data_IF_535510580811
#
_entry.id   IF_535510580811
#
_cell.length_a   1.000
_cell.length_b   1.000
_cell.length_c   1.000
_cell.angle_alpha   90.00
_cell.angle_beta   90.00
_cell.angle_gamma   90.00
#
_symmetry.space_group_name_H-M   'P 1'
#
loop_
_entity.id
_entity.type
_entity.pdbx_description
1 polymer ?
#
# COMPACT_ATOMS: atom_id res chain seq x y z
N UNK A 1 4.01 -2.94 -2.49
CA UNK A 1 4.04 -1.35 -2.05
C UNK A 1 5.13 -0.79 -1.01
N UNK A 2 6.54 -1.32 -1.39
CA UNK A 2 7.59 -0.69 0.12
C UNK A 2 7.95 0.71 -0.39
N UNK A 3 7.70 1.85 0.60
CA UNK A 3 7.81 3.13 0.59
C UNK A 3 9.53 3.27 0.84
N UNK A 4 10.42 2.53 0.72
CA UNK A 4 12.31 2.52 1.02
C UNK A 4 12.21 2.25 -1.07
N UNK A 5 13.07 3.56 -0.50
CA UNK A 5 14.01 3.29 -2.53
C UNK A 5 15.09 2.68 -2.24
N UNK A 6 14.80 2.18 -3.26
CA UNK A 6 16.05 1.42 -3.39
C UNK A 6 17.64 1.89 -4.30
N UNK A 7 18.36 1.54 -3.67
CA UNK A 7 20.22 2.41 -4.72
C UNK A 7 19.97 1.78 -5.99
N UNK A 8 19.98 2.88 -7.29
CA UNK A 8 20.68 1.88 -8.07
C UNK A 8 22.05 2.43 -8.77
N UNK A 9 22.42 1.38 -9.05
CA UNK A 9 24.01 1.95 -9.56
C UNK A 9 24.78 1.31 -11.02
N UNK A 10 25.33 2.11 -11.56
CA UNK A 10 25.16 2.01 -12.91
C UNK A 10 26.66 0.79 -13.77
N UNK A 11 27.40 0.68 -12.81
CA UNK A 11 28.44 -0.43 -12.50
C UNK A 11 28.16 -1.71 -11.84
N UNK A 12 27.22 -2.36 -11.48
CA UNK A 12 26.47 -3.01 -10.78
C UNK A 12 26.84 -4.06 -11.68
N UNK A 13 27.72 -5.31 -11.51
CA UNK A 13 27.46 -6.86 -12.19
C UNK A 13 27.11 -7.73 -11.56
N UNK A 14 25.87 -8.05 -11.96
CA UNK A 14 24.74 -9.30 -11.53
C UNK A 14 25.09 -10.49 -11.96
N UNK A 15 24.20 -11.32 -11.16
CA UNK A 15 24.20 -12.61 -11.78
C UNK A 15 22.70 -12.56 -12.51
N UNK A 16 22.73 -13.31 -14.11
CA UNK A 16 21.35 -13.74 -14.93
C UNK A 16 20.29 -14.16 -14.14
N UNK A 17 20.88 -14.65 -12.93
CA UNK A 17 19.35 -15.09 -12.50
C UNK A 17 18.85 -14.38 -11.06
N UNK A 18 19.53 -13.10 -11.29
CA UNK A 18 18.95 -12.72 -9.66
C UNK A 18 17.99 -12.00 -9.88
N UNK A 19 17.08 -11.55 -8.81
CA UNK A 19 15.61 -11.79 -9.00
C UNK A 19 15.29 -10.18 -9.16
N UNK A 20 14.27 -9.64 -9.46
CA UNK A 20 13.56 -8.52 -9.70
C UNK A 20 13.85 -7.37 -8.67
N UNK A 21 13.84 -7.51 -7.99
CA UNK A 21 14.20 -6.78 -6.83
C UNK A 21 15.51 -6.45 -6.28
N UNK A 22 16.67 -7.51 -7.06
CA UNK A 22 17.99 -7.42 -6.30
C UNK A 22 18.79 -6.59 -7.61
N UNK A 23 17.76 -6.19 -9.05
CA UNK A 23 19.10 -5.81 -9.81
C UNK A 23 18.99 -4.36 -10.01
N UNK A 24 20.22 -4.33 -9.01
CA UNK A 24 20.44 -2.55 -8.85
C UNK A 24 20.75 -2.11 -10.07
N UNK A 25 21.64 -2.73 -10.90
CA UNK A 25 22.19 -1.87 -12.27
C UNK A 25 20.53 -1.42 -13.46
N UNK A 26 19.13 -2.16 -12.89
CA UNK A 26 18.39 -1.88 -14.25
C UNK A 26 17.38 -0.57 -13.20
N UNK A 27 16.80 0.50 -13.95
CA UNK A 27 15.74 0.82 -13.37
C UNK A 27 14.27 0.23 -14.77
N UNK A 28 12.83 0.25 -14.02
CA UNK A 28 12.20 -0.63 -13.97
C UNK A 28 10.59 0.47 -14.90
N UNK A 29 10.02 0.04 -16.05
CA UNK A 29 8.67 1.32 -16.00
C UNK A 29 7.83 0.84 -15.07
N UNK A 30 7.31 2.40 -14.66
CA UNK A 30 6.12 1.83 -13.21
C UNK A 30 6.57 2.56 -11.63
N UNK A 31 8.09 2.86 -12.01
CA UNK A 31 8.41 2.89 -10.62
C UNK A 31 9.05 4.40 -11.00
N UNK A 32 9.00 5.05 -9.54
CA UNK A 32 9.49 6.50 -9.49
C UNK A 32 10.91 6.49 -9.18
N UNK A 33 11.35 7.40 -9.33
CA UNK A 33 12.67 8.00 -9.22
C UNK A 33 13.09 8.76 -7.79
N UNK A 34 13.28 8.69 -6.65
CA UNK A 34 12.87 9.62 -5.81
C UNK A 34 13.74 10.46 -5.07
N UNK A 35 15.20 10.22 -5.90
CA UNK A 35 16.65 11.43 -5.95
C UNK A 35 17.35 10.54 -7.00
N UNK A 36 18.31 11.69 -7.25
CA UNK A 36 19.15 11.91 -7.96
C UNK A 36 18.61 11.62 -9.23
N UNK A 37 20.18 11.30 -10.35
CA UNK A 37 19.83 11.00 -12.14
C UNK A 37 20.76 10.27 -12.76
N UNK A 38 20.82 9.78 -13.44
CA UNK A 38 21.08 8.84 -14.82
C UNK A 38 20.78 8.96 -16.02
N UNK A 39 21.40 8.07 -16.90
CA UNK A 39 21.38 8.11 -18.24
C UNK A 39 20.80 6.05 -18.50
N UNK A 40 19.84 5.78 -18.40
CA UNK A 40 19.66 4.42 -19.04
C UNK A 40 19.12 3.88 -20.54
N UNK A 41 19.84 3.11 -20.75
CA UNK A 41 19.71 2.25 -22.30
C UNK A 41 18.11 1.20 -21.81
N UNK A 42 16.90 2.02 -22.85
CA UNK A 42 16.19 1.09 -22.88
C UNK A 42 16.41 -0.30 -23.72
N UNK A 43 16.04 -1.36 -22.98
CA UNK A 43 16.67 -3.15 -23.47
C UNK A 43 14.88 -3.68 -23.73
N UNK A 44 13.79 -3.19 -23.25
CA UNK A 44 12.42 -4.12 -23.54
C UNK A 44 11.53 -2.79 -23.49
N UNK A 45 10.62 -2.69 -24.74
CA UNK A 45 9.46 -2.10 -24.75
C UNK A 45 8.68 -2.96 -24.76
N UNK A 46 7.02 -2.36 -24.73
CA UNK A 46 5.67 -2.95 -24.07
C UNK A 46 5.42 -4.18 -23.62
N UNK A 47 5.17 -5.38 -24.25
CA UNK A 47 4.85 -6.32 -23.80
C UNK A 47 6.10 -7.33 -23.21
N UNK A 48 6.91 -7.22 -23.91
CA UNK A 48 8.65 -7.75 -23.34
C UNK A 48 9.25 -6.87 -21.99
N UNK A 49 8.54 -5.57 -21.70
CA UNK A 49 8.83 -5.18 -20.37
C UNK A 49 8.42 -5.84 -18.89
N UNK A 50 8.80 -5.91 -18.07
CA UNK A 50 8.27 -6.54 -16.58
C UNK A 50 7.31 -5.84 -16.34
N UNK A 51 6.31 -5.37 -16.76
CA UNK A 51 5.23 -4.90 -16.54
C UNK A 51 4.17 -5.24 -17.60
N UNK A 52 4.93 -5.45 -19.36
CA UNK A 52 4.10 -6.05 -19.40
C UNK A 52 4.08 -7.80 -19.69
N UNK A 53 4.87 -8.46 -18.71
CA UNK A 53 5.25 -9.41 -18.84
C UNK A 53 3.83 -9.56 -17.58
N UNK A 54 3.68 -9.46 -16.20
CA UNK A 54 2.65 -8.77 -15.65
C UNK A 54 1.20 -8.81 -15.93
N UNK A 55 1.20 -7.69 -17.36
CA UNK A 55 -0.13 -7.81 -18.13
C UNK A 55 -0.30 -9.39 -18.51
N UNK A 56 0.64 -9.89 -19.24
CA UNK A 56 0.05 -10.97 -20.05
C UNK A 56 -0.07 -11.96 -19.22
N UNK A 57 0.35 -12.12 -17.75
CA UNK A 57 -0.09 -13.31 -16.73
C UNK A 57 -1.24 -12.78 -16.27
N UNK A 58 -1.92 -12.14 -16.15
CA UNK A 58 -3.06 -11.65 -16.28
C UNK A 58 -4.21 -12.11 -17.06
N UNK A 59 -3.79 -11.69 -18.24
CA UNK A 59 -4.53 -12.25 -19.48
C UNK A 59 -4.60 -13.64 -20.01
N UNK A 60 -3.51 -14.05 -18.84
CA UNK A 60 -3.35 -15.89 -19.95
C UNK A 60 -4.06 -16.49 -18.42
N UNK A 61 -4.26 -15.85 -17.29
CA UNK A 61 -5.30 -16.32 -16.41
C UNK A 61 -6.50 -16.91 -16.82
N UNK A 62 -7.01 -18.10 -16.90
CA UNK A 62 -8.51 -18.47 -17.64
C UNK A 62 -8.88 -19.09 -16.05
N UNK A 63 -9.29 -18.00 -15.71
CA UNK A 63 -10.64 -18.09 -14.74
C UNK A 63 -11.41 -19.86 -14.84
N UNK A 64 -11.18 -20.86 -13.96
CA UNK A 64 -11.74 -21.59 -14.25
C UNK A 64 -13.59 -21.86 -14.09
N UNK A 65 -14.65 -22.87 -14.27
CA UNK A 65 -15.35 -22.42 -14.09
C UNK A 65 -15.70 -21.91 -12.60
N UNK A 66 -17.20 -21.03 -12.64
CA UNK A 66 -17.34 -21.02 -10.97
C UNK A 66 -18.09 -22.41 -10.15
N UNK A 67 -18.12 -22.89 -8.69
CA UNK A 67 -19.04 -23.28 -8.45
C UNK A 67 -20.27 -23.86 -9.02
N UNK A 68 -21.14 -22.97 -9.10
CA UNK A 68 -22.22 -22.69 -9.51
C UNK A 68 -22.15 -23.43 -10.81
N UNK A 69 -21.36 -22.27 -11.41
CA UNK A 69 -21.10 -23.12 -13.30
C UNK A 69 -21.17 -24.48 -13.10
N UNK A 70 -19.96 -25.00 -12.57
CA UNK A 70 -20.11 -26.50 -12.36
C UNK A 70 -21.23 -27.50 -11.85
N UNK A 71 -22.00 -27.12 -10.64
CA UNK A 71 -23.19 -27.68 -10.28
C UNK A 71 -24.33 -27.31 -11.45
N UNK A 72 -24.34 -26.55 -11.89
CA UNK A 72 -25.12 -25.87 -13.04
C UNK A 72 -24.88 -27.27 -13.89
N UNK A 73 -23.87 -27.54 -14.70
CA UNK A 73 -23.57 -28.04 -15.70
C UNK A 73 -23.83 -29.68 -15.38
N UNK A 74 -23.69 -30.06 -13.96
CA UNK A 74 -23.69 -31.33 -13.65
C UNK A 74 -25.57 -31.42 -13.26
N UNK A 75 -25.87 -30.81 -13.20
CA UNK A 75 -27.34 -30.73 -12.93
C UNK A 75 -27.67 -30.87 -14.28
N UNK A 76 -27.65 -30.01 -15.54
CA UNK A 76 -27.93 -29.94 -16.88
C UNK A 76 -27.75 -31.55 -17.50
N UNK A 77 -26.40 -31.94 -17.01
CA UNK A 77 -26.27 -33.14 -17.55
C UNK A 77 -26.77 -34.21 -17.33
N UNK A 78 -27.24 -34.49 -15.58
CA UNK A 78 -27.85 -35.41 -15.22
C UNK A 78 -29.84 -35.37 -16.00
N UNK A 79 -29.95 -34.24 -15.79
CA UNK A 79 -31.33 -33.73 -16.23
C UNK A 79 -31.69 -34.32 -17.61
N UNK A 80 -30.77 -34.26 -18.97
CA UNK A 80 -30.35 -34.33 -19.97
C UNK A 80 -30.74 -35.95 -20.05
N UNK A 81 -29.96 -36.58 -19.58
CA UNK A 81 -29.74 -38.52 -19.01
C UNK A 81 -31.09 -38.88 -18.85
N UNK A 82 -31.57 -38.26 -18.17
CA UNK A 82 -32.98 -38.47 -17.33
C UNK A 82 -34.36 -38.36 -18.47
N UNK A 83 -34.30 -36.98 -18.84
CA UNK A 83 -34.99 -36.90 -19.90
C UNK A 83 -34.83 -37.73 -21.57
N UNK A 84 -33.38 -38.04 -21.98
CA UNK A 84 -33.76 -39.01 -23.15
C UNK A 84 -33.53 -40.39 -22.50
N UNK A 85 -33.55 -40.63 -21.38
CA UNK A 85 -33.47 -42.04 -21.01
C UNK A 85 -35.49 -42.36 -20.60
N UNK A 86 -35.99 -41.26 -20.48
CA UNK A 86 -37.78 -40.83 -20.30
C UNK A 86 -38.46 -41.13 -22.00
N UNK A 87 -37.77 -40.57 -22.66
CA UNK A 87 -37.48 -40.45 -24.29
C UNK A 87 -37.84 -41.58 -24.44
N UNK A 88 -36.73 -42.89 -24.58
CA UNK A 88 -36.21 -43.81 -24.91
C UNK A 88 -37.03 -45.14 -24.51
N UNK A 89 -37.48 -44.72 -23.11
CA UNK A 89 -38.82 -46.02 -22.55
C UNK A 89 -39.69 -45.81 -23.47
N UNK A 90 -39.95 -44.28 -23.53
CA UNK A 90 -41.85 -43.93 -24.60
C UNK A 90 -41.71 -44.22 -25.33
N UNK A 91 -40.58 -43.65 -26.32
CA UNK A 91 -40.90 -44.72 -27.83
C UNK A 91 -40.40 -45.86 -27.73
N UNK A 92 -40.02 -47.06 -27.34
CA UNK A 92 -39.88 -48.06 -27.03
C UNK A 92 -41.19 -48.95 -27.16
N UNK A 93 -41.40 -48.53 -25.71
CA UNK A 93 -43.38 -48.53 -25.61
C UNK A 93 -44.21 -48.39 -26.19
N UNK A 94 -44.08 -46.95 -26.92
CA UNK A 94 -44.64 -46.89 -28.19
C UNK A 94 -44.69 -48.27 -29.14
N UNK A 95 -43.90 -47.82 -29.87
CA UNK A 95 -43.26 -49.85 -30.83
C UNK A 95 -43.99 -50.66 -30.01
N UNK A 96 -43.96 -51.03 -29.24
CA UNK A 96 -44.84 -52.16 -28.69
C UNK A 96 -46.15 -52.24 -28.39
N UNK A 97 -46.27 -51.23 -28.34
CA UNK A 97 -48.39 -50.93 -28.71
C UNK A 97 -48.34 -50.80 -30.07
N UNK A 98 -47.65 -51.02 -31.19
CA UNK A 98 -47.94 -51.23 -32.34
C UNK A 98 -48.26 -49.45 -33.51
N UNK A 99 -47.85 -48.27 -32.62
CA UNK A 99 -47.67 -47.26 -32.77
C UNK A 99 -47.28 -46.95 -34.14
N UNK A 100 -47.36 -45.73 -34.70
CA UNK A 100 -46.84 -45.05 -36.12
C UNK A 100 -45.00 -44.86 -35.26
N UNK A 101 -44.00 -45.77 -35.58
CA UNK A 101 -42.59 -45.06 -35.72
C UNK A 101 -42.52 -43.65 -35.49
N UNK A 102 -42.86 -43.13 -36.60
CA UNK A 102 -42.48 -41.80 -36.89
C UNK A 102 -43.44 -40.70 -35.83
N UNK A 103 -45.00 -40.77 -35.65
CA UNK A 103 -45.68 -39.92 -34.71
C UNK A 103 -44.78 -40.31 -33.22
N UNK A 104 -44.44 -41.47 -32.92
CA UNK A 104 -43.82 -42.00 -31.66
C UNK A 104 -42.33 -40.94 -31.23
N UNK A 105 -41.24 -41.39 -32.97
CA UNK A 105 -40.40 -40.55 -33.06
C UNK A 105 -40.03 -38.95 -32.72
N UNK A 106 -41.07 -38.46 -33.21
CA UNK A 106 -41.88 -37.23 -32.88
C UNK A 106 -42.52 -36.49 -31.47
N UNK A 107 -42.95 -37.41 -30.68
CA UNK A 107 -43.52 -37.20 -29.62
C UNK A 107 -42.28 -37.24 -28.71
N UNK A 108 -41.40 -38.28 -28.78
CA UNK A 108 -40.50 -37.99 -28.23
C UNK A 108 -39.14 -36.76 -28.33
N UNK A 109 -39.08 -36.76 -29.55
CA UNK A 109 -38.42 -35.17 -29.63
C UNK A 109 -38.93 -34.06 -29.01
N UNK A 110 -40.58 -34.23 -29.18
CA UNK A 110 -40.85 -32.50 -28.38
C UNK A 110 -40.88 -32.85 -27.03
N UNK A 111 -41.12 -33.88 -26.33
CA UNK A 111 -40.77 -34.46 -24.92
C UNK A 111 -39.40 -33.81 -24.59
N UNK A 112 -38.20 -34.41 -25.66
CA UNK A 112 -37.02 -33.91 -25.13
C UNK A 112 -36.85 -32.36 -24.77
N UNK A 113 -37.32 -31.50 -26.30
CA UNK A 113 -37.35 -30.24 -26.37
C UNK A 113 -38.12 -29.53 -24.99
N UNK A 114 -39.08 -30.24 -24.62
CA UNK A 114 -39.91 -29.08 -23.39
C UNK A 114 -39.10 -29.71 -21.94
N UNK A 115 -38.52 -30.58 -21.69
CA UNK A 115 -38.27 -31.00 -20.82
C UNK A 115 -36.34 -29.49 -20.50
N UNK A 116 -36.12 -29.67 -21.42
CA UNK A 116 -34.67 -28.27 -21.61
C UNK A 116 -35.08 -27.36 -20.72
N UNK A 117 -34.70 -26.68 -19.48
CA UNK A 117 -34.79 -25.63 -18.84
C UNK A 117 -34.15 -24.48 -18.91
N UNK A 118 -34.36 -24.09 -20.14
CA UNK A 118 -33.88 -22.50 -21.09
C UNK A 118 -33.89 -21.51 -20.24
N UNK A 119 -34.91 -21.64 -19.34
CA UNK A 119 -35.56 -20.63 -18.16
C UNK A 119 -34.00 -20.43 -17.44
N UNK A 120 -33.27 -21.40 -16.85
CA UNK A 120 -32.57 -21.31 -15.60
C UNK A 120 -30.98 -20.56 -16.33
N UNK A 121 -29.95 -20.49 -17.27
CA UNK A 121 -29.55 -19.64 -17.56
C UNK A 121 -29.10 -17.99 -16.84
N UNK A 122 -30.63 -18.03 -17.75
CA UNK A 122 -31.17 -16.77 -17.59
C UNK A 122 -31.78 -16.16 -16.56
N UNK A 123 -31.95 -16.76 -15.50
CA UNK A 123 -32.45 -16.48 -14.18
C UNK A 123 -31.10 -16.17 -13.30
N UNK A 124 -30.20 -17.32 -13.40
CA UNK A 124 -28.72 -16.89 -13.20
C UNK A 124 -28.24 -15.37 -13.54
N UNK A 125 -28.07 -15.41 -14.76
CA UNK A 125 -27.72 -13.81 -14.96
C UNK A 125 -28.23 -13.01 -14.84
N UNK A 126 -29.47 -13.08 -14.48
CA UNK A 126 -30.27 -11.75 -14.17
C UNK A 126 -30.02 -11.19 -12.18
N UNK A 127 -30.08 -12.78 -11.89
CA UNK A 127 -29.70 -12.65 -10.43
C UNK A 127 -28.43 -12.47 -10.29
N UNK A 128 -27.12 -12.57 -11.06
CA UNK A 128 -26.05 -12.12 -11.04
C UNK A 128 -25.79 -10.46 -11.30
N UNK A 129 -26.69 -9.93 -12.37
CA UNK A 129 -26.54 -8.39 -12.58
C UNK A 129 -27.37 -7.61 -11.60
N UNK A 130 -28.12 -8.39 -10.71
CA UNK A 130 -28.98 -7.30 -9.79
C UNK A 130 -27.79 -7.64 -8.99
N UNK A 131 -26.91 -8.34 -8.36
CA UNK A 131 -25.94 -8.25 -7.30
C UNK A 131 -24.66 -7.07 -7.74
N UNK A 132 -24.66 -7.39 -8.96
CA UNK A 132 -23.13 -6.57 -9.37
C UNK A 132 -24.30 -4.87 -9.35
N UNK A 133 -25.56 -5.10 -9.59
CA UNK A 133 -25.80 -2.89 -9.44
C UNK A 133 -25.97 -3.23 -7.91
N UNK A 134 -26.50 -3.95 -7.11
CA UNK A 134 -25.99 -3.48 -5.69
C UNK A 134 -24.68 -3.30 -5.40
N UNK A 135 -23.61 -4.10 -5.71
CA UNK A 135 -22.25 -3.60 -5.35
C UNK A 135 -22.02 -2.22 -5.74
N UNK A 136 -22.49 -2.01 -7.28
CA UNK A 136 -21.85 -1.26 -7.92
C UNK A 136 -22.24 0.63 -6.72
N UNK A 137 -23.57 0.10 -6.49
CA UNK A 137 -24.31 1.16 -5.62
C UNK A 137 -22.89 1.73 -4.44
N UNK A 138 -22.54 0.65 -3.96
CA UNK A 138 -21.73 0.47 -2.63
C UNK A 138 -20.06 1.05 -3.22
N UNK A 139 -20.15 1.44 -4.46
CA UNK A 139 -18.88 1.63 -4.76
C UNK A 139 -18.21 0.57 -5.57
N UNK A 140 -18.66 -0.86 -5.37
CA UNK A 140 -17.79 -2.10 -5.57
C UNK A 140 -17.27 -2.21 -7.32
N UNK A 141 -16.48 -2.23 -8.00
CA UNK A 141 -16.47 -2.83 -9.08
C UNK A 141 -16.25 -4.42 -9.53
N UNK A 142 -17.12 -4.30 -10.18
CA UNK A 142 -17.27 -5.84 -10.74
C UNK A 142 -17.05 -5.85 -12.00
N UNK A 143 -15.55 -6.75 -12.46
CA UNK A 143 -15.24 -6.63 -13.83
C UNK A 143 -16.13 -7.94 -14.69
N UNK A 144 -16.29 -9.05 -13.55
CA UNK A 144 -16.77 -10.81 -14.27
C UNK A 144 -18.47 -10.68 -13.25
N UNK A 145 -19.36 -10.93 -13.72
CA UNK A 145 -20.49 -11.69 -12.76
C UNK A 145 -20.34 -12.41 -12.22
N UNK A 146 -19.84 -13.73 -12.88
CA UNK A 146 -19.32 -14.74 -11.95
C UNK A 146 -18.34 -14.44 -10.74
N UNK A 147 -17.88 -13.30 -10.37
CA UNK A 147 -16.75 -13.14 -9.14
C UNK A 147 -18.53 -12.31 -8.20
N UNK A 148 -18.99 -12.07 -8.29
CA UNK A 148 -20.50 -11.74 -7.40
C UNK A 148 -20.65 -12.90 -6.68
N UNK A 149 -20.99 -14.05 -7.11
CA UNK A 149 -20.97 -15.60 -6.63
C UNK A 149 -19.79 -15.95 -5.86
N UNK A 150 -18.44 -15.98 -6.13
CA UNK A 150 -17.24 -16.34 -5.22
C UNK A 150 -17.22 -15.48 -4.10
N UNK A 151 -17.11 -13.94 -4.23
CA UNK A 151 -17.37 -13.44 -2.93
C UNK A 151 -18.36 -13.63 -2.36
N UNK A 152 -19.68 -13.95 -2.68
CA UNK A 152 -20.74 -13.78 -1.87
C UNK A 152 -20.24 -15.62 -1.05
N UNK A 153 -19.26 -16.84 -1.56
CA UNK A 153 -19.27 -17.71 -0.71
C UNK A 153 -17.67 -17.81 0.55
N UNK A 154 -17.50 -16.49 -0.45
CA UNK A 154 -16.05 -16.26 0.78
C UNK A 154 -16.30 -16.41 2.34
N UNK A 155 -15.32 -17.27 3.12
CA UNK A 155 -15.42 -17.74 4.43
C UNK A 155 -14.31 -17.30 5.41
N UNK A 156 -13.09 -16.69 4.02
CA UNK A 156 -11.99 -15.84 4.77
C UNK A 156 -11.55 -14.61 3.56
N UNK A 157 -11.90 -13.25 3.86
CA UNK A 157 -10.91 -12.15 3.31
C UNK A 157 -9.75 -12.02 3.69
N UNK A 158 -8.42 -12.00 2.95
CA UNK A 158 -7.70 -11.35 2.90
C UNK A 158 -6.90 -10.46 2.26
N UNK A 159 -6.92 -9.11 3.48
CA UNK A 159 -6.36 -7.71 2.89
C UNK A 159 -5.09 -7.82 2.91
N UNK A 160 -4.52 -7.05 2.24
CA UNK A 160 -3.33 -6.37 2.39
C UNK A 160 -3.38 -4.87 3.14
N UNK A 161 -2.19 -4.80 4.09
CA UNK A 161 -2.25 -3.76 5.25
C UNK A 161 -2.47 -2.33 4.35
N UNK A 162 -0.86 -2.27 3.38
CA UNK A 162 -1.00 -0.86 2.54
C UNK A 162 -1.54 -0.49 1.94
N UNK A 163 -2.10 0.76 1.91
CA UNK A 163 -2.78 1.30 1.07
C UNK A 163 -3.95 1.01 0.61
N UNK A 164 -4.62 -0.58 1.62
CA UNK A 164 -5.82 -0.98 1.73
C UNK A 164 -6.78 -1.09 3.02
N UNK A 165 -5.95 -1.33 3.77
CA UNK A 165 -6.61 -1.10 5.67
C UNK A 165 -6.13 0.51 6.19
N UNK A 166 -4.79 0.66 5.30
CA UNK A 166 -4.29 1.75 5.77
C UNK A 166 -4.63 3.04 4.26
N UNK A 167 -4.08 4.02 4.83
CA UNK A 167 -4.24 5.15 3.94
C UNK A 167 -3.34 5.39 2.85
N UNK A 168 -2.00 4.63 3.23
CA UNK A 168 -0.67 4.81 2.08
C UNK A 168 -0.35 5.94 2.61
N UNK A 169 -0.28 6.72 3.62
CA UNK A 169 0.01 8.29 4.01
C UNK A 169 0.83 8.30 5.20
N UNK A 170 1.70 8.48 5.23
CA UNK A 170 2.32 8.35 6.57
C UNK A 170 2.26 9.59 7.28
N UNK A 171 1.57 9.53 8.56
CA UNK A 171 1.17 10.87 9.42
C UNK A 171 1.83 11.06 10.98
N UNK A 172 2.19 12.04 11.01
CA UNK A 172 2.46 12.16 12.53
C UNK A 172 1.78 12.28 13.59
N UNK A 173 1.90 11.19 14.56
CA UNK A 173 0.88 11.18 15.71
C UNK A 173 1.35 11.32 16.81
N UNK A 174 2.84 10.86 16.89
CA UNK A 174 3.41 11.45 18.31
C UNK A 174 4.91 12.33 18.44
N UNK A 175 4.40 13.77 19.10
CA UNK A 175 6.00 14.41 19.35
C UNK A 175 6.68 14.51 20.44
N UNK A 176 7.51 13.69 21.10
CA UNK A 176 7.97 13.95 22.48
C UNK A 176 9.79 15.23 22.19
N UNK A 177 9.89 15.66 22.91
CA UNK A 177 10.97 16.76 23.50
C UNK A 177 11.18 16.43 25.11
N UNK A 178 12.53 16.40 24.94
CA UNK A 178 13.22 16.59 26.59
C UNK A 178 12.75 17.64 27.31
N UNK A 179 12.43 18.97 26.82
CA UNK A 179 12.04 20.28 26.84
C UNK A 179 10.69 20.61 26.76
N UNK A 180 9.82 20.75 27.52
CA UNK A 180 8.90 21.80 27.55
C UNK A 180 8.65 22.88 26.36
N UNK A 181 7.80 22.69 25.72
CA UNK A 181 7.62 23.72 24.63
C UNK A 181 8.60 23.50 23.40
N UNK A 182 9.13 22.62 23.29
CA UNK A 182 10.39 22.64 22.07
C UNK A 182 9.32 21.82 20.79
N UNK A 183 8.22 21.43 21.48
CA UNK A 183 7.52 21.10 20.29
C UNK A 183 7.59 21.43 18.44
N UNK A 184 7.18 22.86 18.63
CA UNK A 184 7.13 23.50 17.75
C UNK A 184 8.78 23.48 16.78
N UNK A 185 9.61 24.05 17.41
CA UNK A 185 11.20 23.59 17.17
C UNK A 185 11.45 22.40 16.52
N UNK A 186 11.00 21.59 17.11
CA UNK A 186 11.37 19.93 16.34
C UNK A 186 10.49 19.87 14.85
N UNK A 187 9.31 19.94 14.92
CA UNK A 187 8.71 20.03 13.87
C UNK A 187 9.10 21.13 12.80
N UNK A 188 9.88 22.51 13.21
CA UNK A 188 10.34 23.45 12.40
C UNK A 188 11.83 22.26 12.21
N UNK A 189 12.69 22.07 12.73
CA UNK A 189 13.78 21.43 12.17
C UNK A 189 13.28 19.90 11.27
N UNK A 190 12.29 19.45 11.43
CA UNK A 190 11.76 18.07 10.82
C UNK A 190 11.44 18.67 9.20
N UNK A 191 10.70 20.17 9.21
CA UNK A 191 10.12 20.54 8.01
C UNK A 191 11.60 21.35 7.40
N UNK A 192 12.14 21.83 7.88
CA UNK A 192 13.73 22.84 7.13
C UNK A 192 14.18 21.44 6.58
N UNK A 193 14.38 20.53 7.23
CA UNK A 193 15.78 19.53 6.75
C UNK A 193 14.68 17.92 5.95
N UNK A 194 13.67 18.71 4.97
CA UNK A 194 13.12 17.82 3.99
C UNK A 194 12.90 18.45 2.98
N UNK A 195 13.03 17.28 2.01
CA UNK A 195 12.94 17.32 0.52
C UNK A 195 11.51 17.89 -0.16
N UNK A 196 10.63 17.33 0.58
CA UNK A 196 9.55 17.45 0.27
C UNK A 196 8.58 18.68 0.19
N UNK A 197 8.17 19.05 -1.07
CA UNK A 197 7.65 20.69 -1.45
C UNK A 197 5.74 20.53 -0.32
N UNK A 198 5.52 21.50 0.00
CA UNK A 198 4.69 22.09 0.20
C UNK A 198 3.24 22.92 -0.53
N UNK A 199 2.36 22.33 -0.90
CA UNK A 199 1.52 23.37 -1.95
C UNK A 199 -0.07 22.88 -0.66
N UNK A 200 -1.01 23.65 -0.84
CA UNK A 200 -2.57 24.18 -0.27
C UNK A 200 -3.35 23.65 -1.43
N UNK A 201 -4.19 22.76 -0.56
CA UNK A 201 -5.63 22.47 -1.33
C UNK A 201 -7.00 23.43 -0.64
N UNK A 202 -7.17 24.62 -0.14
CA UNK A 202 -8.17 24.82 0.02
C UNK A 202 -7.44 25.35 1.67
N UNK A 203 -7.71 24.54 3.19
CA UNK A 203 -7.17 24.99 4.64
C UNK A 203 -6.22 23.79 4.51
N UNK A 204 -6.58 22.77 3.75
CA UNK A 204 -5.74 21.58 3.83
C UNK A 204 -4.18 21.44 3.38
N UNK A 205 -3.14 20.99 4.26
CA UNK A 205 -2.01 20.89 3.14
C UNK A 205 -1.44 19.22 2.39
N UNK A 206 -1.00 20.06 1.24
CA UNK A 206 -1.38 18.35 0.64
C UNK A 206 1.05 18.54 0.27
N UNK A 207 1.73 17.71 0.52
CA UNK A 207 2.68 17.79 0.31
C UNK A 207 3.10 16.52 -0.46
N UNK A 208 3.89 17.06 -1.66
CA UNK A 208 4.81 16.25 -2.67
C UNK A 208 6.17 15.67 -2.03
N UNK A 209 6.28 14.41 -2.32
CA UNK A 209 7.98 14.08 -1.72
C UNK A 209 7.58 12.65 -1.63
N UNK A 210 8.87 12.24 -0.33
CA UNK A 210 9.11 11.23 0.02
C UNK A 210 7.71 11.14 1.74
N UNK A 211 7.67 9.63 1.35
CA UNK A 211 6.37 10.07 2.30
C UNK A 211 6.90 10.11 4.27
N UNK A 212 8.02 9.98 4.26
CA UNK A 212 8.05 10.18 5.41
C UNK A 212 8.69 11.82 5.37
N UNK A 213 8.90 12.39 4.90
CA UNK A 213 8.89 14.04 4.90
C UNK A 213 8.06 14.49 4.41
N UNK A 214 7.22 14.11 3.65
CA UNK A 214 5.97 14.63 3.91
C UNK A 214 5.05 14.68 5.16
N UNK A 215 5.22 13.76 5.57
CA UNK A 215 4.52 13.42 7.24
C UNK A 215 5.18 14.82 8.04
N UNK A 216 6.40 15.00 7.96
CA UNK A 216 6.99 15.86 8.90
C UNK A 216 6.34 17.64 8.38
N UNK A 217 6.38 17.88 7.16
CA UNK A 217 6.13 18.83 6.27
C UNK A 217 4.28 19.27 6.69
N UNK A 218 3.81 18.22 6.31
CA UNK A 218 2.21 18.09 7.07
C UNK A 218 1.81 18.43 8.28
N UNK A 219 2.74 17.76 9.30
CA UNK A 219 2.87 18.36 11.08
C UNK A 219 3.16 19.73 10.83
N UNK A 220 4.29 20.28 10.77
CA UNK A 220 4.69 21.38 10.53
C UNK A 220 3.53 22.43 10.18
N UNK A 221 2.59 22.34 9.24
CA UNK A 221 2.15 23.09 8.19
C UNK A 221 0.58 22.81 9.63
N UNK A 222 0.21 21.91 9.81
CA UNK A 222 -0.99 21.67 10.57
C UNK A 222 -0.94 22.20 12.02
N UNK A 223 0.47 22.58 12.37
CA UNK A 223 0.36 23.62 13.56
C UNK A 223 0.60 25.29 13.50
N UNK A 224 0.98 25.69 12.12
CA UNK A 224 0.91 26.72 11.34
C UNK A 224 2.38 27.41 11.12
N UNK A 225 3.22 25.96 10.61
CA UNK A 225 4.62 26.18 10.44
C UNK A 225 4.63 26.21 8.99
N UNK A 226 4.25 27.12 7.93
CA UNK A 226 4.54 26.98 6.53
C UNK A 226 5.78 26.84 6.22
N UNK A 227 5.85 25.67 5.55
CA UNK A 227 7.37 25.21 5.18
C UNK A 227 7.87 26.24 3.96
N UNK A 228 6.96 26.83 3.20
CA UNK A 228 7.63 28.25 2.55
C UNK A 228 8.16 29.24 2.72
N UNK A 229 7.42 30.13 4.40
CA UNK A 229 7.35 30.88 4.93
C UNK A 229 8.98 30.28 5.67
N UNK A 230 8.62 29.39 6.11
CA UNK A 230 10.27 28.99 7.18
C UNK A 230 11.25 28.94 5.87
N UNK A 231 11.30 28.60 4.85
CA UNK A 231 12.52 28.50 3.85
C UNK A 231 12.80 30.20 3.38
N UNK A 232 12.10 30.86 3.55
CA UNK A 232 12.15 32.47 3.52
C UNK A 232 12.77 33.04 3.85
N UNK A 233 12.46 32.31 5.69
CA UNK A 233 13.32 33.19 6.80
C UNK A 233 14.48 31.94 7.41
N UNK A 234 14.58 30.85 6.53
CA UNK A 234 15.84 30.17 6.98
C UNK A 234 16.08 29.68 5.68
N UNK A 235 16.69 30.63 4.73
CA UNK A 235 17.29 29.78 3.34
C UNK A 235 18.31 28.50 3.51
N UNK A 236 17.98 27.99 2.61
CA UNK A 236 18.41 26.52 3.28
C UNK A 236 19.92 26.80 1.76
N UNK A 237 21.09 26.63 2.11
CA UNK A 237 22.71 27.01 1.85
C UNK A 237 23.19 25.75 1.13
N UNK A 238 22.92 24.63 2.19
CA UNK A 238 23.66 23.46 1.56
C UNK A 238 22.76 22.20 2.45
N UNK A 239 23.26 21.07 2.06
CA UNK A 239 22.62 19.76 2.45
C UNK A 239 23.95 18.51 2.65
N UNK A 240 23.79 17.61 3.53
CA UNK A 240 23.95 16.37 3.29
C UNK A 240 22.89 16.00 2.94
N UNK A 241 22.93 15.00 1.67
CA UNK A 241 21.62 14.36 1.74
C UNK A 241 21.08 13.22 2.15
N UNK A 242 20.04 12.26 2.58
CA UNK A 242 19.35 11.05 3.34
C UNK A 242 20.73 10.04 2.39
N UNK A 243 21.48 9.51 3.60
CA UNK A 243 22.26 8.23 3.61
C UNK A 243 21.90 7.12 4.20
N UNK A 244 21.94 6.07 3.52
CA UNK A 244 21.48 5.25 4.21
C UNK A 244 22.00 3.89 5.38
N UNK A 245 23.38 4.55 5.30
CA UNK A 245 24.72 3.66 6.06
C UNK A 245 24.90 4.85 7.39
N UNK A 246 24.35 5.99 6.52
CA UNK A 246 24.73 6.85 7.92
C UNK A 246 23.63 7.17 8.35
N UNK A 247 22.32 7.06 7.89
CA UNK A 247 21.05 7.24 8.71
C UNK A 247 20.90 8.18 8.79
N UNK A 248 21.62 9.52 8.38
CA UNK A 248 21.06 10.68 8.43
C UNK A 248 20.73 11.96 7.39
N UNK A 249 20.18 12.89 7.38
CA UNK A 249 20.07 13.68 6.81
C UNK A 249 20.74 15.20 7.12
N UNK A 250 21.39 16.17 7.09
CA UNK A 250 21.47 17.49 7.37
C UNK A 250 21.34 18.32 6.19
N UNK A 251 20.59 19.33 6.93
CA UNK A 251 20.42 20.86 6.11
C UNK A 251 21.53 21.49 6.59
N UNK A 252 21.67 23.08 5.99
CA UNK A 252 22.32 24.09 6.55
C UNK A 252 21.16 25.34 6.02
N UNK A 253 21.23 25.76 6.70
CA UNK A 253 20.42 27.35 6.90
C UNK A 253 20.63 28.62 7.16
N UNK A 254 20.86 29.84 6.97
CA UNK A 254 20.96 30.74 7.32
C UNK A 254 20.17 31.38 8.36
N UNK A 255 20.64 31.95 9.46
CA UNK A 255 19.46 32.44 10.75
C UNK A 255 19.38 33.97 10.48
N UNK A 256 18.13 33.91 10.38
CA UNK A 256 17.67 35.67 10.73
C UNK A 256 18.73 36.18 11.85
N UNK A 257 19.17 37.26 11.13
CA UNK A 257 20.04 38.19 12.16
C UNK A 257 21.77 37.46 12.18
N UNK A 258 22.15 36.60 11.31
CA UNK A 258 23.38 35.91 11.18
C UNK A 258 23.84 35.23 11.71
N UNK A 259 24.59 34.29 10.91
CA UNK A 259 25.09 32.80 11.66
C UNK A 259 24.28 32.07 10.53
N UNK A 260 24.31 30.62 11.21
CA UNK A 260 24.22 29.33 10.53
C UNK A 260 23.35 28.55 11.58
N UNK A 261 22.43 28.00 11.14
CA UNK A 261 21.67 26.57 11.22
C UNK A 261 21.84 25.15 10.99
N UNK A 262 22.17 24.42 11.42
CA UNK A 262 22.72 23.10 11.05
C UNK A 262 21.37 22.10 11.38
N UNK A 263 20.39 21.92 10.27
CA UNK A 263 19.01 21.08 10.96
C UNK A 263 19.49 19.44 10.69
N UNK A 264 19.10 18.65 11.81
CA UNK A 264 19.62 16.99 11.21
C UNK A 264 18.55 16.03 11.60
N UNK A 265 18.14 15.40 11.12
CA UNK A 265 17.24 14.23 11.19
C UNK A 265 17.67 12.98 10.85
N UNK A 266 17.03 12.20 11.63
CA UNK A 266 17.98 10.47 10.89
C UNK A 266 17.18 9.65 12.52
N UNK A 267 18.17 8.28 12.08
CA UNK A 267 17.42 7.33 13.13
C UNK A 267 18.07 7.91 14.69
N UNK A 268 16.94 7.44 15.51
CA UNK A 268 17.27 7.94 17.02
C UNK A 268 18.20 7.83 17.85
N UNK A 269 19.20 6.24 17.58
CA UNK A 269 20.10 5.96 18.13
C UNK A 269 21.13 5.93 17.59
N UNK A 270 21.51 6.75 16.01
CA UNK A 270 22.67 7.17 15.91
C UNK A 270 22.34 8.76 16.05
N UNK A 271 21.64 9.25 15.69
CA UNK A 271 21.63 10.43 16.51
C UNK A 271 21.94 11.17 17.34
N UNK A 272 21.23 10.17 18.61
CA UNK A 272 21.73 10.21 20.02
C UNK A 272 23.52 10.40 20.06
N UNK A 273 24.25 9.52 20.05
CA UNK A 273 25.47 9.32 19.40
C UNK A 273 26.36 10.65 18.92
N UNK A 274 25.77 11.16 18.05
CA UNK A 274 26.24 12.70 17.77
C UNK A 274 25.67 13.90 18.55
N UNK A 275 24.72 13.50 19.27
CA UNK A 275 24.41 14.62 20.26
C UNK A 275 25.48 14.63 21.99
N UNK A 276 25.17 16.07 22.08
CA UNK A 276 25.69 16.01 23.29
C UNK A 276 24.59 15.63 24.80
N UNK A 277 24.91 14.50 25.10
CA UNK A 277 23.80 13.93 25.52
C UNK A 277 24.69 13.48 27.06
N UNK A 278 23.67 14.02 28.35
CA UNK A 278 24.43 13.33 29.36
C UNK A 278 23.75 11.74 29.71
N UNK A 279 24.26 10.91 30.70
CA UNK A 279 23.25 9.46 30.64
C UNK A 279 21.85 9.39 30.96
N UNK A 280 21.72 10.52 31.70
CA UNK A 280 20.14 10.81 32.28
C UNK A 280 19.37 10.53 30.74
N UNK A 281 19.85 11.99 30.20
CA UNK A 281 18.77 12.15 28.99
C UNK A 281 19.09 11.26 27.91
N UNK A 282 20.18 10.10 27.52
CA UNK A 282 20.52 9.26 27.15
C UNK A 282 19.28 7.99 27.36
N UNK A 283 19.06 7.77 28.68
CA UNK A 283 18.21 6.92 28.82
C UNK A 283 16.94 6.63 28.86
N UNK A 284 16.73 8.31 28.53
CA UNK A 284 15.29 8.76 28.68
C UNK A 284 14.59 9.08 27.48
N UNK A 285 16.06 9.05 26.07
CA UNK A 285 15.47 9.19 25.06
C UNK A 285 14.99 7.69 24.35
N UNK A 286 16.64 7.00 24.85
CA UNK A 286 16.10 5.32 24.19
C UNK A 286 15.05 4.77 24.82
N UNK A 287 14.27 5.18 26.43
CA UNK A 287 13.08 4.07 26.38
C UNK A 287 12.15 5.20 26.24
N UNK A 288 11.91 6.68 26.02
CA UNK A 288 11.02 6.88 24.54
C UNK A 288 10.97 6.19 23.77
N UNK A 289 11.90 6.40 22.59
CA UNK A 289 11.96 5.28 21.96
C UNK A 289 11.70 4.38 21.47
N UNK A 290 11.77 3.27 22.46
CA UNK A 290 11.52 2.03 22.46
C UNK A 290 10.17 2.00 22.82
N UNK A 291 9.03 2.87 23.73
CA UNK A 291 7.92 3.03 24.12
C UNK A 291 6.91 3.73 22.96
N UNK A 292 7.64 4.53 21.77
CA UNK A 292 7.29 4.33 20.58
C UNK A 292 7.43 3.56 19.31
N UNK A 293 8.41 2.79 19.33
CA UNK A 293 8.39 1.92 18.48
C UNK A 293 7.69 0.48 18.95
N UNK A 294 7.46 0.57 19.92
CA UNK A 294 6.54 -0.71 20.94
C UNK A 294 4.97 -0.15 20.66
N UNK A 295 4.78 0.89 19.89
CA UNK A 295 3.51 1.43 19.26
C UNK A 295 3.94 1.45 17.82
N UNK A 296 4.41 0.32 17.41
CA UNK A 296 4.52 0.34 15.71
C UNK A 296 4.58 1.88 15.03
N UNK A 297 5.30 2.79 16.01
CA UNK A 297 5.48 3.99 15.06
C UNK A 297 6.87 3.95 14.38
N UNK A 298 6.75 4.52 13.03
CA UNK A 298 8.44 5.02 13.15
C UNK A 298 8.95 5.79 13.30
N UNK A 299 9.93 6.28 14.19
CA UNK A 299 10.72 6.86 15.04
C UNK A 299 11.74 8.03 13.95
N UNK A 300 11.43 8.84 14.45
CA UNK A 300 12.60 9.57 14.00
C UNK A 300 13.38 10.42 14.79
N UNK A 301 14.65 11.32 15.27
CA UNK A 301 15.46 11.62 16.16
C UNK A 301 15.63 13.00 15.04
N UNK A 302 15.03 13.99 15.93
CA UNK A 302 15.41 15.66 15.25
C UNK A 302 16.40 16.41 16.08
N UNK A 303 17.46 16.88 15.73
CA UNK A 303 18.52 17.97 16.26
C UNK A 303 19.06 18.82 15.34
N UNK A 304 20.04 20.12 16.22
CA UNK A 304 20.41 20.90 15.60
C UNK A 304 21.70 21.36 16.20
N UNK A 305 22.14 22.47 15.52
CA UNK A 305 23.60 23.38 15.84
C UNK A 305 23.89 24.35 15.43
N UNK A 306 24.17 25.46 16.36
CA UNK A 306 24.55 26.78 15.69
C UNK A 306 26.22 26.91 15.21
N UNK A 307 26.10 27.86 14.36
CA UNK A 307 27.72 27.94 13.79
C UNK A 307 28.02 29.24 13.52
N UNK A 308 28.80 30.05 14.08
CA UNK A 308 28.91 31.43 13.66
C UNK A 308 29.47 31.62 12.09
N UNK A 309 30.39 30.45 11.92
CA UNK A 309 30.55 30.35 10.29
C UNK A 309 30.62 28.57 9.36
N UNK A 310 30.11 28.70 8.36
CA UNK A 310 30.72 27.57 7.95
C UNK A 310 31.89 27.57 7.81
N UNK A 311 32.00 25.61 7.94
CA UNK A 311 33.21 25.20 7.15
C UNK A 311 33.33 24.83 5.96
N UNK A 312 34.78 25.11 5.64
CA UNK A 312 35.08 25.02 4.15
C UNK A 312 34.59 23.81 3.23
N UNK A 313 34.51 22.66 3.91
CA UNK A 313 33.51 21.98 3.05
C UNK A 313 32.46 21.12 4.29
N UNK A 314 31.47 20.89 3.75
CA UNK A 314 30.28 20.37 4.37
C UNK A 314 30.24 18.80 4.51
N UNK A 315 30.61 18.26 5.38
CA UNK A 315 30.80 16.94 5.42
C UNK A 315 30.14 16.53 7.29
N UNK A 316 30.15 15.21 7.06
CA UNK A 316 29.49 14.55 8.55
C UNK A 316 30.07 14.86 9.74
N UNK A 317 31.84 14.73 9.39
CA UNK A 317 32.67 15.25 10.45
C UNK A 317 32.57 16.72 11.09
N UNK A 318 32.45 17.56 10.24
CA UNK A 318 32.01 19.11 10.58
C UNK A 318 30.55 19.41 11.05
N UNK A 319 29.63 19.02 10.30
CA UNK A 319 28.04 19.12 10.75
C UNK A 319 27.48 17.97 11.40
N UNK A 320 27.52 17.03 11.55
CA UNK A 320 26.92 16.30 12.52
C UNK A 320 27.87 15.22 13.70
N UNK A 321 28.55 16.63 14.75
CA UNK A 321 28.96 16.21 15.88
C UNK A 321 28.63 17.36 16.99
N UNK A 322 28.27 17.02 18.12
CA UNK A 322 28.51 18.28 19.01
C UNK A 322 26.87 18.79 19.22
N UNK A 323 25.91 18.28 18.28
CA UNK A 323 24.70 18.18 18.29
C UNK A 323 23.74 18.60 19.82
N UNK A 324 22.49 19.74 18.85
CA UNK A 324 21.25 19.45 20.02
C UNK A 324 20.42 18.64 19.50
N UNK A 325 19.86 17.93 20.61
CA UNK A 325 18.97 16.98 20.80
C UNK A 325 17.59 17.77 20.81
N UNK A 326 16.83 17.61 20.18
CA UNK A 326 15.40 18.37 20.11
C UNK A 326 14.43 17.42 20.91
N UNK A 327 13.96 16.19 19.85
CA UNK A 327 12.99 15.64 20.27
C UNK A 327 13.14 14.48 19.14
N UNK A 328 11.95 13.29 19.15
CA UNK A 328 11.48 12.21 18.72
C UNK A 328 9.96 12.63 18.28
N UNK A 329 10.26 12.24 16.84
CA UNK A 329 8.72 12.38 16.28
C UNK A 329 8.44 10.90 15.36
N UNK A 330 7.20 10.60 16.03
CA UNK A 330 6.48 9.44 15.86
C UNK A 330 5.47 9.31 14.70
N UNK A 331 5.66 8.15 13.78
CA UNK A 331 4.42 8.80 13.12
C UNK A 331 4.04 7.32 12.20
N UNK A 332 3.14 6.89 11.63
CA UNK A 332 2.22 5.41 11.27
C UNK A 332 1.46 5.74 10.15
N UNK A 333 1.54 5.03 9.17
CA UNK A 333 0.45 5.03 8.16
C UNK A 333 -0.78 4.31 8.99
N UNK A 334 -1.73 5.38 8.92
CA UNK A 334 -3.19 5.33 10.13
C UNK A 334 -3.93 4.29 9.16
N UNK A 335 -4.96 3.49 9.75
CA UNK A 335 -5.91 2.58 9.39
C UNK A 335 -6.83 3.55 8.85
N UNK A 336 -7.84 3.03 7.51
CA UNK A 336 -8.95 3.90 7.14
C UNK A 336 -10.07 4.33 8.13
N UNK A 337 -10.94 5.48 8.15
CA UNK A 337 -11.52 5.14 9.51
C UNK A 337 -12.90 4.16 9.24
N UNK A 338 -13.38 3.92 7.78
CA UNK A 338 -14.10 2.88 7.10
C UNK A 338 -13.74 1.41 8.04
N UNK A 339 -12.60 1.07 7.89
CA UNK A 339 -12.31 -0.09 7.85
C UNK A 339 -12.57 -1.27 9.01
N UNK A 340 -12.54 -0.23 10.34
CA UNK A 340 -13.14 -0.73 11.19
C UNK A 340 -14.44 -1.28 11.36
N UNK A 341 -15.42 -0.47 10.72
CA UNK A 341 -16.53 -0.80 10.25
C UNK A 341 -16.93 -2.32 9.18
N UNK A 342 -16.35 -1.83 8.62
CA UNK A 342 -15.90 -2.87 7.27
C UNK A 342 -15.69 -4.50 8.24
N UNK A 343 -14.41 -4.08 9.22
CA UNK A 343 -14.33 -5.43 9.63
C UNK A 343 -15.28 -5.97 10.76
N UNK A 344 -15.83 -5.39 11.30
CA UNK A 344 -17.41 -5.65 12.40
C UNK A 344 -17.95 -6.38 11.29
N UNK A 345 -18.62 -5.44 10.34
CA UNK A 345 -19.64 -6.24 9.15
C UNK A 345 -18.85 -7.63 8.52
N UNK A 346 -17.85 -7.95 8.51
CA UNK A 346 -17.18 -9.37 8.22
C UNK A 346 -17.52 -10.30 9.69
N UNK A 347 -16.75 -9.63 10.64
CA UNK A 347 -17.40 -10.89 11.42
C UNK A 347 -18.82 -11.37 12.06
N UNK A 348 -20.09 -10.18 11.80
CA UNK A 348 -20.95 -10.10 11.70
C UNK A 348 -21.82 -11.25 10.59
N UNK A 349 -21.08 -11.35 9.62
CA UNK A 349 -21.34 -12.06 8.36
C UNK A 349 -20.90 -13.26 8.21
N UNK A 350 -20.08 -13.63 9.49
CA UNK A 350 -19.14 -15.43 9.78
C UNK A 350 -18.05 -15.36 9.16
N UNK A 351 -17.36 -13.85 8.68
CA UNK A 351 -16.18 -14.16 7.14
C UNK A 351 -15.03 -13.08 8.19
N UNK A 352 -14.03 -14.29 8.15
CA UNK A 352 -12.79 -13.81 8.64
C UNK A 352 -11.93 -13.07 7.75
N UNK A 353 -11.94 -11.76 8.75
CA UNK A 353 -10.69 -11.01 8.18
C UNK A 353 -9.58 -11.44 8.15
N UNK A 354 -8.34 -11.82 7.59
CA UNK A 354 -6.77 -11.72 7.73
C UNK A 354 -5.96 -10.85 7.07
N UNK A 355 -5.16 -10.14 7.79
CA UNK A 355 -4.19 -8.89 7.17
C UNK A 355 -3.02 -9.91 6.88
N UNK A 356 -2.72 -9.28 5.67
CA UNK A 356 -0.99 -9.68 5.22
C UNK A 356 -0.36 -8.78 5.31
N UNK A 357 0.89 -8.93 5.18
CA UNK A 357 1.66 -7.72 5.08
C UNK A 357 3.47 -8.24 5.36
N UNK A 358 4.56 -7.46 4.85
CA UNK A 358 5.84 -7.68 4.93
C UNK A 358 6.09 -7.31 6.21
N UNK A 359 5.80 -6.30 7.00
CA UNK A 359 6.47 -5.59 7.98
C UNK A 359 6.15 -6.83 9.01
N UNK A 360 7.35 -6.32 10.22
CA UNK A 360 7.48 -6.84 11.34
C UNK A 360 6.31 -7.34 12.50
N UNK A 361 5.61 -8.44 12.57
CA UNK A 361 4.66 -8.96 13.12
C UNK A 361 4.12 -7.99 14.87
N UNK A 362 5.20 -7.80 15.56
CA UNK A 362 4.52 -6.49 16.06
C UNK A 362 3.61 -5.35 15.29
N UNK A 363 3.98 -4.51 14.45
CA UNK A 363 3.42 -3.49 13.63
C UNK A 363 1.91 -3.91 12.97
N UNK A 364 2.07 -5.11 12.63
CA UNK A 364 0.56 -6.02 12.53
C UNK A 364 -0.40 -5.65 13.40
N UNK A 365 0.26 -6.15 14.41
CA UNK A 365 -0.70 -6.85 15.58
C UNK A 365 -1.22 -5.29 16.29
N UNK A 366 -0.10 -4.11 16.29
CA UNK A 366 -0.73 -2.99 16.58
C UNK A 366 -2.47 -2.45 15.92
N UNK A 367 -1.64 -2.27 14.52
CA UNK A 367 -2.39 -1.82 13.37
C UNK A 367 -3.94 -2.77 13.58
N UNK A 368 -4.28 -4.78 14.05
CA UNK A 368 -5.04 -5.27 14.50
C UNK A 368 -6.17 -4.79 15.50
N UNK A 369 -5.13 -4.74 16.28
CA UNK A 369 -5.89 -3.54 17.48
C UNK A 369 -6.77 -2.44 17.53
N UNK A 370 -6.40 -1.53 16.51
CA UNK A 370 -6.91 -0.39 16.67
C UNK A 370 -8.13 -0.78 15.67
N UNK A 371 -8.14 -1.94 14.71
CA UNK A 371 -9.35 -1.81 13.86
C UNK A 371 -10.35 -3.00 14.77
#
# INVERSE_FOLDING_TARGET
GESVPVEKGAHDRLPEEASLGDRTNMVLSGTMITAGRGTALVVATGMDTQMGRIANLLLEDKEGDTPLQRKMGEISKSLSFLCLSVCAIMFGVGLIQGKNMLDMFLTAVSLAVAAIPEGLPAIVTIVLALGVARMARRRAIVKRLPAVETLGCAGVICSDKTGTLTQNRMTVVDVWTPRSGERALALTIGALCSDAALAWKGREPVSTGDPTETALVDAAAREGLDKNGLEGEWPRRGELPFDSERKLMTTVHQRPGGGWRVCVKGAPDVLARRCRLDSAAARRLESRNEAMAGKALRVLGVAYKDLAMLPRELNSAALEQGLTFVGLIGMIDPPRPEVRTAVEQCYAAGIKPVMITDYHKLTAVDIARAL
#
